data_IF_761260518119
#
_entry.id   IF_761260518119
#
_cell.length_a   1.000
_cell.length_b   1.000
_cell.length_c   1.000
_cell.angle_alpha   90.00
_cell.angle_beta   90.00
_cell.angle_gamma   90.00
#
_symmetry.space_group_name_H-M   'P 1'
#
loop_
_entity.id
_entity.type
_entity.pdbx_description
1 polymer ?
#
# COMPACT_ATOMS: atom_id res chain seq x y z
N UNK A 1 -38.24 -2.66 5.79
CA UNK A 1 -37.18 -1.95 6.49
C UNK A 1 -35.81 -2.99 6.33
N UNK A 2 -34.90 -2.10 5.34
CA UNK A 2 -33.39 -2.46 4.63
C UNK A 2 -32.77 -2.24 5.62
N UNK A 3 -32.38 -3.81 6.19
CA UNK A 3 -31.04 -3.78 7.20
C UNK A 3 -29.99 -2.99 6.30
N UNK A 4 -29.43 -1.79 6.89
CA UNK A 4 -28.05 -1.77 6.06
C UNK A 4 -26.98 -2.69 6.67
N UNK A 5 -26.26 -3.96 5.60
CA UNK A 5 -25.34 -4.73 6.20
C UNK A 5 -23.67 -3.66 6.31
N UNK A 6 -23.37 -3.20 7.35
CA UNK A 6 -21.99 -2.36 7.21
C UNK A 6 -21.13 -3.18 6.96
N UNK A 7 -20.35 -3.31 5.87
CA UNK A 7 -19.48 -3.77 5.54
C UNK A 7 -18.52 -3.52 6.08
N UNK A 8 -17.94 -3.68 7.41
CA UNK A 8 -16.33 -3.62 8.22
C UNK A 8 -15.51 -4.01 7.52
N UNK A 9 -14.84 -2.81 6.34
CA UNK A 9 -13.72 -3.21 5.55
C UNK A 9 -12.81 -3.63 6.46
N UNK A 10 -12.48 -4.70 6.56
CA UNK A 10 -11.89 -5.33 7.28
C UNK A 10 -10.43 -5.63 6.58
N UNK A 11 -9.48 -4.69 6.58
CA UNK A 11 -8.24 -4.20 6.19
C UNK A 11 -7.12 -4.87 6.70
N UNK A 12 -7.47 -6.54 6.59
CA UNK A 12 -6.79 -7.10 6.01
C UNK A 12 -5.88 -7.19 5.25
N UNK A 13 -4.10 -6.94 5.03
CA UNK A 13 -3.58 -7.35 3.90
C UNK A 13 -3.80 -8.81 3.40
N UNK A 14 -4.80 -8.95 2.05
CA UNK A 14 -4.42 -10.43 1.07
C UNK A 14 -3.43 -10.97 0.89
N UNK A 15 -2.36 -10.06 0.65
CA UNK A 15 -1.18 -10.14 0.14
C UNK A 15 0.14 -10.19 1.24
N UNK A 16 -0.51 -11.06 2.48
CA UNK A 16 0.65 -11.38 3.54
C UNK A 16 1.21 -12.13 3.36
N UNK A 17 1.27 -12.88 2.33
CA UNK A 17 1.80 -14.01 1.87
C UNK A 17 2.96 -14.53 0.64
N UNK A 18 2.78 -12.79 0.12
CA UNK A 18 4.07 -12.82 -0.67
C UNK A 18 5.81 -12.67 -0.03
N UNK A 19 6.48 -13.13 -1.44
CA UNK A 19 7.86 -13.55 -0.56
C UNK A 19 8.72 -12.67 -0.18
N UNK A 20 8.52 -11.47 0.23
CA UNK A 20 9.26 -10.81 1.12
C UNK A 20 8.18 -10.38 1.96
N UNK A 21 6.98 -10.84 2.62
CA UNK A 21 6.22 -10.98 4.28
C UNK A 21 6.88 -11.33 4.85
N UNK A 22 7.58 -12.70 5.35
CA UNK A 22 8.34 -12.75 6.21
C UNK A 22 9.71 -12.08 6.53
N UNK A 23 10.22 -11.07 5.87
CA UNK A 23 10.68 -10.44 6.32
C UNK A 23 10.50 -8.98 6.41
N UNK A 24 9.66 -8.55 6.31
CA UNK A 24 8.63 -7.39 6.75
C UNK A 24 7.94 -7.89 7.85
N UNK A 25 7.76 -9.14 8.15
CA UNK A 25 6.95 -9.11 9.60
C UNK A 25 8.24 -9.10 10.44
N UNK A 26 9.24 -9.83 10.32
CA UNK A 26 10.19 -9.94 11.49
C UNK A 26 10.90 -8.20 11.54
N UNK A 27 10.62 -7.38 10.22
CA UNK A 27 11.59 -5.74 10.80
C UNK A 27 10.01 -5.30 11.24
N UNK A 28 8.53 -5.54 11.78
CA UNK A 28 7.80 -5.16 11.87
C UNK A 28 7.86 -5.30 13.96
N UNK A 29 8.43 -6.73 13.67
CA UNK A 29 8.96 -7.47 15.24
C UNK A 29 9.68 -6.01 15.60
N UNK A 30 10.87 -6.41 15.10
CA UNK A 30 12.23 -5.42 15.92
C UNK A 30 11.77 -4.03 16.00
N UNK A 31 11.16 -3.05 14.72
CA UNK A 31 10.54 -1.63 14.96
C UNK A 31 9.59 -1.35 15.66
N UNK A 32 8.53 -2.38 16.00
CA UNK A 32 7.25 -2.11 16.93
C UNK A 32 6.53 -1.43 16.13
N UNK A 33 5.13 -2.22 16.00
CA UNK A 33 4.02 -2.21 15.29
C UNK A 33 3.47 -0.85 14.96
N UNK A 34 3.47 0.29 16.07
CA UNK A 34 2.92 1.38 15.82
C UNK A 34 4.06 2.73 15.01
N UNK A 35 5.30 2.42 15.51
CA UNK A 35 6.15 3.19 14.48
C UNK A 35 6.59 2.51 13.11
N UNK A 36 6.35 1.09 12.82
CA UNK A 36 6.13 0.28 11.93
C UNK A 36 4.77 0.85 10.64
N UNK A 37 3.74 1.22 11.25
CA UNK A 37 2.96 1.26 10.32
C UNK A 37 2.67 2.95 10.34
N UNK A 38 3.41 4.07 11.31
CA UNK A 38 3.56 5.63 11.08
C UNK A 38 4.54 5.53 9.55
N UNK A 39 6.01 5.01 9.49
CA UNK A 39 6.97 4.67 8.64
C UNK A 39 6.19 4.32 7.45
N UNK A 40 5.31 3.21 7.19
CA UNK A 40 4.90 2.82 5.96
C UNK A 40 3.69 3.67 5.82
N UNK A 41 2.81 4.49 6.53
CA UNK A 41 2.10 5.08 5.99
C UNK A 41 2.98 6.25 5.18
N UNK A 42 3.97 6.98 5.74
CA UNK A 42 4.99 7.89 5.61
C UNK A 42 5.49 7.78 3.91
N UNK A 43 6.04 6.27 4.28
CA UNK A 43 6.86 6.15 2.79
C UNK A 43 5.57 5.49 1.21
N UNK A 44 4.17 5.35 1.77
CA UNK A 44 3.10 4.99 0.61
C UNK A 44 2.97 6.38 0.27
N UNK A 45 3.07 7.55 1.69
CA UNK A 45 2.66 9.14 0.95
C UNK A 45 3.71 9.12 -0.12
N UNK A 46 4.55 9.68 0.35
CA UNK A 46 5.98 9.77 -0.67
C UNK A 46 6.07 8.86 -1.72
N UNK A 47 6.16 7.63 -1.63
CA UNK A 47 6.03 7.16 -2.85
C UNK A 47 5.01 7.36 -3.86
N UNK A 48 3.59 7.18 -3.47
CA UNK A 48 2.77 8.02 -4.40
C UNK A 48 2.67 9.56 -4.76
N UNK A 49 3.39 10.12 -4.14
CA UNK A 49 3.40 11.17 -4.79
C UNK A 49 4.97 11.26 -5.93
N UNK A 50 6.03 10.87 -6.00
CA UNK A 50 6.93 10.40 -6.36
C UNK A 50 6.27 10.11 -7.93
N UNK A 51 5.29 9.11 -7.66
CA UNK A 51 4.98 8.20 -9.23
C UNK A 51 4.16 9.59 -9.82
N UNK A 52 2.82 10.46 -8.92
CA UNK A 52 2.57 11.52 -9.52
C UNK A 52 3.75 12.38 -10.29
N UNK A 53 4.22 13.18 -9.53
CA UNK A 53 5.68 14.13 -10.20
C UNK A 53 5.96 13.00 -11.48
N UNK A 54 6.73 12.14 -11.46
CA UNK A 54 7.25 10.98 -12.81
C UNK A 54 6.44 11.17 -13.86
N UNK A 55 4.57 11.30 -13.50
CA UNK A 55 3.83 10.93 -14.47
C UNK A 55 3.49 12.64 -15.19
N UNK A 56 3.65 13.55 -14.43
CA UNK A 56 3.49 15.12 -14.27
C UNK A 56 5.00 15.34 -15.39
N UNK A 57 5.86 14.99 -15.01
CA UNK A 57 7.24 15.22 -16.11
C UNK A 57 7.04 14.91 -17.40
N UNK A 58 6.82 13.43 -17.73
CA UNK A 58 6.46 12.70 -18.96
C UNK A 58 4.52 13.02 -19.64
N UNK A 59 4.20 14.06 -19.22
CA UNK A 59 3.17 14.00 -19.83
C UNK A 59 1.94 13.77 -19.82
N UNK A 60 2.27 12.57 -18.43
CA UNK A 60 0.99 11.48 -17.82
C UNK A 60 -0.35 12.49 -17.98
N UNK A 61 -1.42 11.90 -18.26
CA UNK A 61 -2.98 12.39 -17.46
C UNK A 61 -3.05 11.94 -15.92
N UNK A 62 -3.28 12.85 -15.19
CA UNK A 62 -3.68 12.33 -13.75
C UNK A 62 -4.60 11.29 -13.43
N UNK A 63 -5.63 10.31 -14.63
CA UNK A 63 -6.03 9.02 -14.30
C UNK A 63 -5.15 8.03 -15.04
N UNK A 64 -4.32 7.76 -15.84
CA UNK A 64 -2.76 7.01 -15.57
C UNK A 64 -2.13 7.24 -14.92
N UNK A 65 -1.87 8.26 -13.99
CA UNK A 65 -0.99 8.25 -13.10
C UNK A 65 -1.67 7.33 -11.60
N UNK A 66 -3.28 7.72 -11.51
CA UNK A 66 -3.95 6.81 -10.17
C UNK A 66 -3.80 5.38 -10.63
N UNK A 67 -3.68 5.20 -12.07
CA UNK A 67 -3.85 3.68 -12.56
C UNK A 67 -2.50 3.08 -12.00
N UNK A 68 -1.20 3.70 -12.09
CA UNK A 68 0.67 3.20 -12.04
C UNK A 68 0.13 3.06 -10.48
N UNK A 69 -0.28 4.09 -9.98
CA UNK A 69 -0.34 3.95 -8.26
C UNK A 69 -0.91 3.18 -7.60
N UNK A 70 -1.90 2.35 -8.38
CA UNK A 70 -2.82 1.54 -7.86
C UNK A 70 -2.25 -0.20 -8.34
N UNK A 71 -1.22 -0.20 -9.72
CA UNK A 71 -0.79 -1.14 -10.13
C UNK A 71 0.27 -1.53 -8.94
N UNK A 72 0.97 -0.29 -8.66
CA UNK A 72 2.09 -0.10 -7.71
C UNK A 72 1.72 -0.78 -5.87
N UNK A 73 0.65 -0.54 -6.01
CA UNK A 73 -0.10 -0.73 -4.48
C UNK A 73 -0.65 -2.53 -4.91
N UNK A 74 -0.71 -2.73 -6.06
CA UNK A 74 -1.18 -4.44 -6.34
C UNK A 74 -0.27 -5.13 -6.03
N UNK A 75 1.22 -4.32 -6.67
CA UNK A 75 2.40 -5.49 -6.97
C UNK A 75 2.83 -5.69 -5.17
N UNK A 76 2.87 -4.41 -4.45
CA UNK A 76 3.47 -4.80 -3.25
C UNK A 76 2.46 -5.36 -2.59
N UNK A 77 1.20 -5.01 -2.63
CA UNK A 77 0.59 -6.77 -1.75
C UNK A 77 1.16 -8.04 -2.51
N UNK A 78 0.99 -8.10 -3.40
CA UNK A 78 1.22 -9.75 -4.36
C UNK A 78 2.88 -9.90 -3.96
N UNK A 79 3.65 -8.88 -3.77
CA UNK A 79 4.91 -9.19 -2.99
C UNK A 79 5.31 -9.64 -1.61
N UNK A 80 4.44 -8.45 -1.05
CA UNK A 80 4.12 -9.00 0.68
C UNK A 80 4.77 -7.84 1.11
N UNK A 81 4.64 -6.37 0.30
CA UNK A 81 5.88 -5.67 1.05
C UNK A 81 4.90 -4.77 2.14
N UNK A 82 3.56 -4.94 2.01
CA UNK A 82 2.50 -4.55 2.83
C UNK A 82 2.12 -5.19 3.78
N UNK A 83 2.82 -6.32 4.54
CA UNK A 83 2.30 -7.20 5.52
C UNK A 83 2.44 -6.89 6.72
#
# INVERSE_FOLDING_TARGET
>A
SRTTVRLVTRMGNPGANGPFAPLVRILRQFVGAKRFNQLRGKAISLHSQVIKQFCSQVGSSKKQAQGVIRLAKKNGEKLGFLA
#
